data_IF_237180822645
#
_entry.id   IF_237180822645
#
_cell.length_a   1.000
_cell.length_b   1.000
_cell.length_c   1.000
_cell.angle_alpha   90.00
_cell.angle_beta   90.00
_cell.angle_gamma   90.00
#
_symmetry.space_group_name_H-M   'P 1'
#
loop_
_entity.id
_entity.type
_entity.pdbx_description
1 polymer ?
#
# COMPACT_ATOMS: atom_id res chain seq x y z
N UNK A 1 -0.52 -3.18 -4.09
CA UNK A 1 -0.85 -1.58 -5.05
C UNK A 1 -0.24 -1.30 -6.24
N UNK A 2 -0.66 -1.54 -7.20
CA UNK A 2 -0.04 -0.68 -8.61
C UNK A 2 -0.51 0.46 -9.34
N UNK A 3 -0.16 1.02 -9.97
CA UNK A 3 -0.39 2.20 -10.72
C UNK A 3 -0.95 1.55 -12.25
N UNK A 4 -2.31 1.79 -12.79
CA UNK A 4 -2.76 1.64 -14.06
C UNK A 4 -1.96 2.52 -15.17
N UNK A 5 -1.38 2.14 -16.12
CA UNK A 5 -0.23 3.29 -16.77
C UNK A 5 -1.19 3.28 -18.40
N UNK A 6 -1.52 4.86 -18.26
CA UNK A 6 -1.98 5.35 -19.67
C UNK A 6 -0.77 5.94 -20.60
N UNK A 7 -0.48 6.16 -21.78
CA UNK A 7 0.04 6.84 -22.38
C UNK A 7 0.07 8.21 -22.37
N UNK A 8 -1.28 8.70 -22.42
CA UNK A 8 -1.35 10.01 -22.39
C UNK A 8 -1.47 10.63 -20.97
N UNK A 9 -1.44 10.16 -20.38
CA UNK A 9 -1.71 10.72 -18.73
C UNK A 9 -0.31 11.06 -18.61
N UNK A 10 0.43 12.56 -18.04
CA UNK A 10 1.38 12.82 -17.50
C UNK A 10 1.43 12.63 -16.04
N UNK A 11 2.83 12.00 -15.83
CA UNK A 11 3.49 11.73 -14.44
C UNK A 11 3.42 12.68 -13.82
N UNK A 12 3.06 13.10 -12.14
CA UNK A 12 3.32 14.03 -11.37
C UNK A 12 5.00 14.02 -11.07
N UNK A 13 5.13 12.87 -10.86
CA UNK A 13 6.69 12.33 -10.58
C UNK A 13 7.37 11.93 -11.40
N UNK A 14 8.26 13.30 -13.02
CA UNK A 14 8.76 13.20 -14.65
C UNK A 14 9.99 11.37 -14.31
N UNK A 15 10.31 11.54 -13.42
CA UNK A 15 11.51 10.63 -13.04
C UNK A 15 11.11 9.08 -12.91
N UNK A 16 9.96 8.75 -12.85
CA UNK A 16 9.33 7.24 -12.64
C UNK A 16 8.95 6.38 -13.70
N UNK A 17 9.46 6.28 -14.66
CA UNK A 17 9.62 5.24 -15.75
C UNK A 17 8.77 3.89 -15.55
N UNK A 18 8.97 3.16 -14.59
CA UNK A 18 9.08 1.83 -14.08
C UNK A 18 7.76 1.99 -12.85
N UNK A 19 6.98 1.02 -13.04
CA UNK A 19 6.18 0.70 -11.82
C UNK A 19 6.59 0.76 -10.34
N UNK A 20 6.01 1.24 -9.43
CA UNK A 20 6.38 1.09 -7.75
C UNK A 20 4.78 0.49 -7.05
N UNK A 21 5.61 -0.89 -6.89
CA UNK A 21 4.07 -1.54 -6.77
C UNK A 21 4.32 -1.31 -5.04
N UNK A 22 3.28 -0.82 -3.94
CA UNK A 22 3.23 -0.77 -2.86
C UNK A 22 2.78 -2.24 -2.08
N UNK A 23 3.54 -2.61 -1.30
CA UNK A 23 3.29 -4.47 -0.62
C UNK A 23 2.58 -3.74 0.79
N UNK A 24 1.52 -3.32 1.93
CA UNK A 24 0.95 -2.70 2.80
C UNK A 24 1.15 -3.99 3.64
N UNK A 25 0.93 -3.93 4.55
CA UNK A 25 1.33 -5.17 6.23
C UNK A 25 0.01 -4.68 6.42
N UNK A 26 -1.38 -5.47 6.20
CA UNK A 26 -2.73 -5.13 6.10
C UNK A 26 -3.12 -5.26 7.92
N UNK A 27 -2.49 -5.77 8.81
CA UNK A 27 -2.82 -6.20 10.26
C UNK A 27 -1.88 -4.96 11.07
N UNK A 28 -2.52 -4.79 12.12
CA UNK A 28 -2.54 -4.68 13.52
C UNK A 28 -2.08 -3.01 13.70
N UNK A 29 -1.09 -2.67 13.98
CA UNK A 29 0.25 -1.05 14.25
C UNK A 29 -1.75 0.27 14.72
N UNK A 30 -1.39 1.18 14.06
CA UNK A 30 -2.38 2.31 14.37
C UNK A 30 -4.05 1.57 14.12
N UNK A 31 -3.88 0.13 13.23
CA UNK A 31 -5.32 0.12 12.74
C UNK A 31 -5.93 -1.05 13.62
N UNK A 32 -5.41 -1.06 14.29
CA UNK A 32 -6.44 -1.93 16.05
C UNK A 32 -5.94 -1.43 17.31
N UNK A 33 -4.99 -0.19 16.99
CA UNK A 33 -4.24 0.68 18.20
C UNK A 33 -5.96 1.09 19.39
N UNK A 34 -5.21 1.03 21.00
CA UNK A 34 -6.32 1.91 22.15
C UNK A 34 -5.88 3.24 21.91
N UNK A 35 -6.64 4.10 21.88
CA UNK A 35 -6.00 5.19 21.88
C UNK A 35 -7.09 5.92 23.50
N UNK A 36 -6.75 6.94 23.65
CA UNK A 36 -7.29 7.03 25.19
C UNK A 36 -6.59 8.48 25.27
N UNK A 37 -7.76 9.20 26.02
CA UNK A 37 -7.66 10.64 25.98
C UNK A 37 -7.58 10.61 27.93
N UNK A 38 -5.73 11.58 28.30
CA UNK A 38 -5.57 11.47 29.82
C UNK A 38 -6.29 12.74 29.71
N UNK A 39 -6.75 12.43 31.28
CA UNK A 39 -7.42 13.25 31.92
C UNK A 39 -7.04 14.63 32.63
N UNK A 40 -5.76 14.20 33.05
CA UNK A 40 -4.94 15.39 33.91
C UNK A 40 -3.74 14.55 33.92
N UNK A 41 -2.72 15.42 34.96
CA UNK A 41 -1.64 14.62 35.63
C UNK A 41 -1.75 13.32 36.69
N UNK A 42 -0.59 12.60 35.99
CA UNK A 42 -0.72 11.22 36.55
C UNK A 42 0.40 10.79 35.81
N UNK A 43 0.92 9.17 36.26
CA UNK A 43 1.92 8.24 35.41
C UNK A 43 0.95 7.28 34.60
N UNK A 44 1.14 7.32 33.25
CA UNK A 44 0.65 5.96 32.32
C UNK A 44 2.19 5.12 32.30
N UNK A 45 1.46 4.07 32.31
CA UNK A 45 2.20 2.49 32.23
C UNK A 45 1.75 1.69 31.08
N UNK A 46 3.13 1.02 30.51
CA UNK A 46 2.69 -0.29 29.89
C UNK A 46 2.77 -1.40 30.51
N UNK A 47 1.75 -1.97 30.51
CA UNK A 47 2.16 -3.31 31.41
C UNK A 47 1.88 -4.68 30.47
N UNK A 48 2.44 -5.53 30.20
CA UNK A 48 2.69 -7.21 29.86
C UNK A 48 2.03 -7.94 31.84
N UNK A 49 1.14 -9.05 30.97
CA UNK A 49 1.11 -10.07 31.93
C UNK A 49 0.81 -11.45 31.34
N UNK A 50 1.40 -12.21 31.27
CA UNK A 50 1.94 -13.56 30.49
C UNK A 50 1.00 -14.44 31.49
N UNK A 51 0.77 -15.63 30.91
CA UNK A 51 0.03 -16.70 31.38
C UNK A 51 0.77 -17.53 32.74
N UNK A 52 2.39 -17.06 32.05
CA UNK A 52 3.34 -17.89 33.13
C UNK A 52 2.87 -16.74 34.66
N UNK A 53 2.48 -16.18 34.56
CA UNK A 53 2.70 -15.38 36.66
C UNK A 53 3.65 -13.64 35.84
N UNK A 54 4.79 -13.82 34.79
CA UNK A 54 5.44 -12.70 34.15
C UNK A 54 4.52 -11.70 34.23
N UNK A 55 5.25 -10.21 34.65
CA UNK A 55 4.45 -9.49 34.81
C UNK A 55 5.85 -8.55 34.33
N UNK A 56 5.47 -7.22 33.04
CA UNK A 56 6.62 -6.35 32.63
C UNK A 56 5.85 -4.96 32.38
N UNK A 57 6.14 -4.34 33.30
CA UNK A 57 5.65 -2.76 33.63
C UNK A 57 6.68 -1.71 33.04
N UNK A 58 6.41 -0.93 31.92
CA UNK A 58 7.38 0.36 31.60
C UNK A 58 6.35 1.86 31.59
N UNK A 59 7.11 2.41 31.98
CA UNK A 59 6.84 3.78 31.85
C UNK A 59 6.44 4.37 30.91
N UNK A 60 5.24 4.83 29.94
CA UNK A 60 5.27 5.58 28.91
C UNK A 60 6.08 7.25 29.36
N UNK A 61 5.11 7.80 30.03
CA UNK A 61 5.10 8.91 30.84
C UNK A 61 4.37 9.71 31.70
N UNK A 62 5.01 10.18 32.58
CA UNK A 62 4.72 11.37 34.00
C UNK A 62 3.60 12.73 32.88
N UNK A 63 2.22 12.55 33.06
CA UNK A 63 1.87 13.56 32.52
C UNK A 63 1.40 14.64 33.91
N UNK A 64 2.16 15.82 33.13
CA UNK A 64 1.71 17.10 34.17
C UNK A 64 0.38 17.78 33.88
N UNK A 65 -0.34 17.30 33.06
CA UNK A 65 -1.66 17.71 33.11
C UNK A 65 -2.35 17.06 32.05
N UNK A 66 -3.12 17.50 31.21
CA UNK A 66 -4.02 16.72 30.23
C UNK A 66 -2.92 16.07 28.91
N UNK A 67 -3.90 15.32 27.90
CA UNK A 67 -3.09 14.77 26.62
C UNK A 67 -3.78 13.18 26.32
N UNK A 68 -3.22 12.97 25.17
CA UNK A 68 -3.54 11.91 24.46
C UNK A 68 -2.17 10.71 24.98
N UNK A 69 -2.79 9.50 24.86
CA UNK A 69 -2.27 8.31 24.70
C UNK A 69 -2.90 6.87 23.84
N UNK A 70 -1.68 6.08 22.94
CA UNK A 70 -1.91 5.03 22.52
C UNK A 70 -1.36 3.67 22.76
N UNK A 71 -1.97 2.56 22.58
CA UNK A 71 -1.06 1.29 22.45
C UNK A 71 -1.36 0.69 20.92
N UNK A 72 0.03 0.18 20.43
CA UNK A 72 -0.57 -0.63 19.46
C UNK A 72 0.59 -2.10 19.17
N UNK A 73 -0.20 -2.95 18.75
CA UNK A 73 0.73 -4.51 18.67
C UNK A 73 1.03 -4.51 16.96
N UNK A 74 2.11 -5.48 16.95
CA UNK A 74 1.61 -6.40 16.42
C UNK A 74 2.44 -7.95 16.39
N UNK A 75 2.47 -8.55 15.16
CA UNK A 75 3.06 -10.32 15.87
C UNK A 75 3.56 -11.05 15.02
N UNK A 76 4.58 -11.55 15.60
CA UNK A 76 6.06 -11.99 14.37
C UNK A 76 5.05 -12.80 13.37
N UNK A 77 4.23 -14.02 13.91
CA UNK A 77 3.56 -14.88 12.39
C UNK A 77 3.06 -13.83 11.67
N UNK A 78 2.16 -12.73 11.84
CA UNK A 78 1.65 -11.50 11.06
C UNK A 78 2.82 -11.26 10.06
N UNK A 79 4.17 -10.63 10.38
CA UNK A 79 5.20 -9.94 10.22
C UNK A 79 6.05 -11.27 9.05
N UNK A 80 6.38 -12.32 9.26
CA UNK A 80 6.80 -13.14 9.05
C UNK A 80 6.05 -13.34 7.79
N UNK A 81 4.61 -13.87 7.65
CA UNK A 81 3.25 -14.01 6.83
C UNK A 81 3.73 -12.86 5.39
N UNK A 82 3.49 -11.49 6.03
CA UNK A 82 3.85 -10.23 4.95
C UNK A 82 5.10 -10.33 4.74
N UNK A 83 6.04 -10.60 4.95
CA UNK A 83 7.69 -10.95 4.34
C UNK A 83 8.13 -12.18 3.11
N UNK A 84 6.75 -12.71 3.45
CA UNK A 84 7.03 -13.84 2.54
C UNK A 84 6.37 -13.29 1.10
N UNK A 85 4.90 -12.79 1.57
CA UNK A 85 4.52 -12.33 0.22
C UNK A 85 4.69 -11.43 -0.02
N UNK A 86 5.41 -10.35 0.46
CA UNK A 86 6.84 -9.27 -0.49
C UNK A 86 7.65 -10.02 -1.00
N UNK A 87 8.34 -10.62 -0.64
CA UNK A 87 9.82 -11.97 -0.99
C UNK A 87 9.07 -12.65 -2.44
N UNK A 88 8.28 -13.31 -2.47
CA UNK A 88 7.57 -14.27 -3.62
C UNK A 88 6.93 -13.23 -4.41
N UNK A 89 6.30 -12.35 -3.92
CA UNK A 89 5.59 -11.13 -5.11
C UNK A 89 7.02 -10.38 -6.28
N UNK A 90 7.72 -10.03 -5.37
CA UNK A 90 9.27 -9.55 -5.86
C UNK A 90 9.82 -10.03 -6.89
N UNK A 91 9.74 -11.42 -6.43
CA UNK A 91 10.42 -12.72 -7.07
C UNK A 91 9.84 -12.78 -8.93
N UNK A 92 8.16 -12.80 -8.41
CA UNK A 92 7.42 -13.28 -9.39
C UNK A 92 7.82 -12.20 -10.43
N UNK A 93 7.43 -10.77 -9.97
CA UNK A 93 7.65 -9.49 -11.00
C UNK A 93 9.13 -9.23 -11.13
N UNK A 94 10.08 -10.32 -11.02
CA UNK A 94 11.56 -9.34 -10.78
C UNK A 94 11.95 -8.21 -10.46
N UNK A 95 11.16 -7.83 -9.82
CA UNK A 95 11.91 -6.68 -9.14
C UNK A 95 12.47 -6.82 -7.99
N UNK A 96 13.54 -5.67 -7.21
CA UNK A 96 13.78 -5.32 -6.25
C UNK A 96 13.10 -5.11 -5.71
N UNK A 97 13.09 -5.53 -3.77
CA UNK A 97 12.45 -5.50 -2.62
C UNK A 97 13.33 -4.42 -1.49
N UNK A 98 12.14 -3.57 -1.51
CA UNK A 98 12.36 -2.59 -0.31
C UNK A 98 11.42 -2.57 0.72
N UNK A 99 12.32 -2.75 2.16
CA UNK A 99 11.31 -2.68 3.34
C UNK A 99 11.70 -1.47 3.63
N UNK A 100 10.90 -0.76 4.57
CA UNK A 100 11.14 0.78 5.33
C UNK A 100 10.76 0.44 6.46
N UNK A 101 11.23 0.75 7.54
CA UNK A 101 11.05 1.37 8.77
C UNK A 101 11.48 2.89 9.51
N UNK A 102 11.27 2.85 10.81
CA UNK A 102 12.19 3.71 11.28
C UNK A 102 12.77 3.32 12.87
N UNK A 103 13.20 2.37 12.32
CA UNK A 103 13.66 1.46 13.65
C UNK A 103 14.68 2.16 14.79
N UNK A 104 15.45 3.08 14.13
CA UNK A 104 16.53 4.06 14.64
C UNK A 104 15.79 4.79 16.28
N UNK A 105 14.37 4.79 15.71
CA UNK A 105 13.78 5.62 16.76
C UNK A 105 12.78 4.61 17.53
N UNK A 106 12.32 3.49 17.23
CA UNK A 106 11.33 2.71 17.42
C UNK A 106 12.22 0.88 17.50
N UNK A 107 13.10 1.17 18.32
CA UNK A 107 14.47 0.30 18.50
C UNK A 107 14.01 -1.15 18.23
N UNK A 108 13.12 -1.85 19.13
CA UNK A 108 12.84 -2.94 20.12
C UNK A 108 11.30 -3.05 18.06
N UNK A 109 10.46 -2.61 17.96
CA UNK A 109 9.18 -2.56 17.42
C UNK A 109 9.37 -2.70 15.96
N UNK A 110 10.36 -1.67 15.55
CA UNK A 110 10.30 -1.76 13.92
C UNK A 110 11.71 -2.24 13.68
N UNK A 111 12.46 -2.34 14.95
CA UNK A 111 13.89 -3.44 14.48
C UNK A 111 13.21 -4.93 14.41
N UNK A 112 12.19 -5.72 14.99
CA UNK A 112 11.42 -7.10 14.98
C UNK A 112 10.75 -6.97 13.60
N UNK A 113 10.91 -6.03 12.50
CA UNK A 113 9.89 -5.98 11.18
C UNK A 113 11.79 -6.08 10.39
N UNK A 114 12.51 -5.11 10.92
CA UNK A 114 13.97 -5.61 10.36
C UNK A 114 14.50 -6.56 10.50
N UNK A 115 14.52 -7.36 11.71
CA UNK A 115 15.03 -8.61 11.78
C UNK A 115 14.51 -10.01 11.03
N UNK A 116 13.08 -9.87 11.20
CA UNK A 116 12.50 -11.15 10.54
C UNK A 116 12.75 -10.72 9.06
N UNK A 117 12.65 -9.53 8.66
CA UNK A 117 12.90 -10.14 6.80
C UNK A 117 14.34 -9.88 6.50
N UNK A 118 15.00 -9.49 7.48
CA UNK A 118 16.53 -10.37 7.27
C UNK A 118 16.91 -11.14 7.10
N UNK A 119 16.75 -12.17 8.50
CA UNK A 119 16.66 -13.44 8.62
C UNK A 119 16.12 -14.43 7.77
N UNK A 120 15.02 -13.71 7.22
CA UNK A 120 14.04 -14.47 5.81
C UNK A 120 15.04 -14.84 4.72
N UNK A 121 15.40 -13.59 4.43
CA UNK A 121 15.78 -13.39 3.08
C UNK A 121 16.92 -13.67 3.12
N UNK A 122 17.68 -13.97 4.16
CA UNK A 122 19.33 -14.40 3.89
C UNK A 122 19.34 -15.97 4.22
N UNK A 123 17.90 -17.06 5.34
CA UNK A 123 18.15 -18.33 5.00
C UNK A 123 17.49 -18.44 4.09
N UNK A 124 15.95 -18.21 3.32
CA UNK A 124 15.40 -18.94 1.99
C UNK A 124 15.67 -18.11 0.58
N UNK A 125 15.36 -16.86 0.98
CA UNK A 125 15.21 -15.91 -0.69
C UNK A 125 16.49 -15.43 -1.28
N UNK A 126 17.63 -15.13 -0.47
CA UNK A 126 19.36 -14.66 -0.82
C UNK A 126 19.41 -15.32 -2.44
N UNK A 127 19.19 -16.64 -2.39
CA UNK A 127 19.78 -17.38 -3.52
C UNK A 127 18.86 -17.05 -4.82
N UNK A 128 17.71 -17.10 -4.66
CA UNK A 128 16.87 -17.19 -5.97
C UNK A 128 16.78 -15.22 -6.08
N UNK A 129 16.77 -14.79 -5.03
CA UNK A 129 16.94 -13.15 -5.67
C UNK A 129 18.50 -13.21 -6.24
N UNK A 130 19.36 -13.71 -5.95
CA UNK A 130 20.81 -13.80 -6.72
C UNK A 130 20.47 -14.27 -7.95
N UNK A 131 19.92 -15.16 -8.71
CA UNK A 131 19.76 -16.07 -9.35
C UNK A 131 18.96 -15.04 -10.56
N UNK A 132 17.82 -14.42 -9.73
CA UNK A 132 17.20 -13.33 -10.98
C UNK A 132 17.71 -11.95 -11.09
N UNK A 133 18.86 -12.22 -10.48
CA UNK A 133 19.69 -10.31 -11.03
C UNK A 133 19.18 -9.05 -10.20
N UNK A 134 18.43 -9.67 -8.91
CA UNK A 134 17.51 -8.88 -7.98
C UNK A 134 17.95 -8.60 -6.48
N UNK A 135 17.17 -7.43 -6.05
CA UNK A 135 17.98 -7.61 -4.62
C UNK A 135 16.66 -7.33 -3.98
N UNK A 136 17.10 -7.58 -2.20
CA UNK A 136 16.36 -6.68 -0.72
C UNK A 136 16.92 -5.77 0.12
N UNK A 137 16.40 -4.94 0.06
CA UNK A 137 17.02 -3.78 1.35
C UNK A 137 16.00 -3.52 2.34
N UNK A 138 16.55 -3.33 3.35
CA UNK A 138 16.13 -2.56 4.53
C UNK A 138 16.91 -1.51 4.45
N UNK A 139 15.55 0.11 4.56
CA UNK A 139 15.86 1.58 4.55
C UNK A 139 15.18 2.03 5.71
N UNK A 140 15.88 3.23 6.27
CA UNK A 140 14.95 3.90 7.07
C UNK A 140 14.02 5.08 6.16
N UNK A 141 12.32 4.76 6.81
CA UNK A 141 11.35 5.03 5.91
C UNK A 141 11.66 6.77 5.48
N UNK A 142 12.32 7.93 5.91
CA UNK A 142 12.84 9.13 5.00
C UNK A 142 13.82 8.71 4.19
N UNK A 143 14.99 7.94 3.98
CA UNK A 143 15.61 7.94 2.80
C UNK A 143 14.80 7.03 1.89
N UNK A 144 13.72 5.88 2.02
CA UNK A 144 13.18 5.40 1.29
C UNK A 144 12.06 6.12 0.58
N UNK A 145 11.26 7.16 1.33
CA UNK A 145 10.82 8.13 0.31
C UNK A 145 11.76 9.45 -0.39
N UNK A 146 12.65 9.83 0.19
CA UNK A 146 13.61 10.16 -0.45
C UNK A 146 13.93 9.58 -2.35
N UNK A 147 14.65 8.40 -1.85
CA UNK A 147 14.64 8.02 -2.83
C UNK A 147 14.18 7.02 -3.82
N UNK A 148 12.29 7.06 -3.63
CA UNK A 148 11.42 6.51 -4.47
C UNK A 148 10.98 8.14 -5.12
N UNK A 149 11.14 9.14 -4.61
CA UNK A 149 10.98 10.53 -5.32
C UNK A 149 12.32 10.46 -6.78
N UNK A 150 13.48 10.25 -6.26
CA UNK A 150 14.81 10.54 -7.57
C UNK A 150 14.43 9.34 -7.94
N UNK A 151 14.22 8.14 -7.76
CA UNK A 151 13.92 6.57 -8.83
C UNK A 151 13.63 7.16 -10.23
N UNK A 152 14.04 6.10 -10.83
CA UNK A 152 13.33 5.27 -12.12
C UNK A 152 11.88 4.45 -11.60
N UNK A 153 11.59 4.76 -10.58
CA UNK A 153 10.30 3.56 -9.96
C UNK A 153 11.39 1.87 -10.32
N UNK A 154 10.23 0.85 -10.34
CA UNK A 154 10.59 -0.01 -10.98
C UNK A 154 11.24 -1.42 -9.74
N UNK A 155 10.53 -0.99 -8.90
CA UNK A 155 10.60 -1.90 -7.22
C UNK A 155 9.25 -2.37 -6.78
N UNK A 156 9.67 -3.40 -5.63
CA UNK A 156 8.39 -3.55 -4.57
C UNK A 156 9.03 -3.00 -3.52
N UNK A 157 8.18 -1.85 -2.78
CA UNK A 157 8.05 -1.58 -1.34
C UNK A 157 7.34 -2.00 -0.36
N UNK A 158 7.78 -2.78 0.03
CA UNK A 158 6.89 -3.46 1.70
C UNK A 158 7.19 -2.15 2.75
N UNK A 159 5.47 -1.85 2.74
CA UNK A 159 5.91 -0.82 3.76
C UNK A 159 4.52 -1.76 5.03
N UNK A 160 4.92 -0.97 6.02
CA UNK A 160 4.37 -1.38 7.45
C UNK A 160 2.83 -0.55 7.15
N UNK A 161 1.99 -0.84 8.26
CA UNK A 161 0.16 -0.97 7.80
C UNK A 161 0.17 1.08 7.06
N UNK A 162 0.26 1.35 8.20
CA UNK A 162 0.26 2.82 8.13
C UNK A 162 1.03 3.89 6.68
N UNK A 163 2.12 3.35 6.95
CA UNK A 163 3.28 3.59 5.11
C UNK A 163 2.40 3.42 4.56
N UNK A 164 2.42 2.46 3.95
CA UNK A 164 1.62 1.66 2.44
C UNK A 164 -0.33 1.80 2.52
N UNK A 165 -0.78 2.85 3.51
CA UNK A 165 -2.02 3.61 3.49
C UNK A 165 -1.44 5.18 2.73
N UNK A 166 -0.65 5.74 3.13
CA UNK A 166 -0.16 6.92 2.78
C UNK A 166 0.45 6.99 1.49
N UNK A 167 1.37 6.03 1.66
CA UNK A 167 2.38 5.91 0.38
C UNK A 167 1.62 5.28 -1.25
N UNK A 168 0.56 4.60 -0.98
CA UNK A 168 0.36 3.75 -2.20
C UNK A 168 -0.84 5.34 -2.68
N UNK A 169 -1.69 6.40 -1.70
CA UNK A 169 -1.71 7.19 -2.45
C UNK A 169 -1.38 8.57 -3.25
N UNK A 170 0.10 8.68 -2.51
CA UNK A 170 1.06 9.42 -2.90
C UNK A 170 1.97 9.20 -4.44
N UNK A 171 2.19 7.52 -4.57
CA UNK A 171 2.64 6.85 -5.65
C UNK A 171 1.30 6.72 -6.32
N UNK A 172 0.21 6.74 -6.37
CA UNK A 172 -0.88 7.24 -6.95
C UNK A 172 -1.15 7.97 -8.16
N UNK A 173 -1.20 9.36 -7.19
CA UNK A 173 -1.35 10.27 -7.26
C UNK A 173 0.19 10.82 -8.29
N UNK A 174 1.12 10.17 -7.76
CA UNK A 174 2.32 10.58 -8.46
C UNK A 174 2.58 9.78 -10.23
N UNK A 175 1.37 8.87 -10.34
CA UNK A 175 1.19 8.07 -11.63
C UNK A 175 -0.03 8.47 -12.28
N UNK A 176 -0.76 9.79 -11.43
CA UNK A 176 -1.66 10.44 -12.49
C UNK A 176 -3.02 10.89 -11.82
N UNK A 177 -3.53 9.68 -11.19
CA UNK A 177 -4.96 9.64 -10.32
C UNK A 177 -4.61 8.67 -9.37
N UNK A 178 -5.49 8.81 -8.54
CA UNK A 178 -6.08 7.60 -7.67
C UNK A 178 -7.16 6.58 -8.16
N UNK A 179 -7.45 7.38 -9.26
CA UNK A 179 -8.84 6.11 -10.06
C UNK A 179 -7.94 5.32 -10.84
N UNK A 180 -6.05 5.43 -11.17
CA UNK A 180 -5.57 5.16 -11.67
C UNK A 180 -4.34 3.96 -11.09
N UNK A 181 -5.02 3.29 -9.81
CA UNK A 181 -4.22 2.47 -8.82
C UNK A 181 -5.01 0.80 -8.53
N UNK A 182 -4.51 0.39 -8.68
CA UNK A 182 -5.08 -1.30 -8.61
C UNK A 182 -4.73 -1.96 -6.94
N UNK A 183 -5.68 -2.39 -6.30
CA UNK A 183 -5.70 -2.80 -4.64
C UNK A 183 -5.79 -4.39 -4.81
N UNK A 184 -4.86 -4.77 -4.76
CA UNK A 184 -5.19 -6.60 -4.03
C UNK A 184 -4.09 -6.72 -2.80
N UNK A 185 -5.06 -7.36 -2.05
CA UNK A 185 -4.70 -8.04 -0.74
C UNK A 185 -4.38 -9.62 -1.30
N UNK A 186 -3.57 -10.00 -1.04
CA UNK A 186 -3.24 -11.46 -1.25
C UNK A 186 -2.83 -12.41 0.24
N UNK A 187 -3.78 -13.00 0.16
CA UNK A 187 -3.77 -13.92 1.63
C UNK A 187 -2.43 -15.07 1.55
N UNK A 188 -1.73 -15.18 2.63
CA UNK A 188 -0.24 -15.92 3.14
C UNK A 188 -0.60 -17.30 2.38
N UNK A 189 -1.66 -17.90 2.15
CA UNK A 189 -1.99 -19.31 1.78
C UNK A 189 -1.79 -19.49 0.06
N UNK A 190 -1.65 -18.21 -0.61
CA UNK A 190 -0.91 -18.10 -1.95
C UNK A 190 -2.52 -18.34 -2.60
N UNK A 191 -3.61 -18.33 -2.26
CA UNK A 191 -4.59 -18.92 -3.28
C UNK A 191 -6.35 -17.38 -2.50
N UNK A 192 -6.37 -16.96 -1.30
CA UNK A 192 -7.34 -16.53 -1.06
C UNK A 192 -6.86 -14.80 -1.98
N UNK A 193 -7.72 -13.89 -2.26
CA UNK A 193 -7.51 -12.62 -2.47
C UNK A 193 -8.49 -11.86 -2.78
N UNK A 194 -8.42 -10.43 -1.54
CA UNK A 194 -9.51 -9.31 -2.21
C UNK A 194 -8.90 -8.67 -2.42
N UNK A 195 -9.65 -7.67 -3.75
CA UNK A 195 -9.63 -6.56 -4.67
C UNK A 195 -10.03 -5.64 -4.35
N UNK A 196 -9.62 -4.58 -4.47
CA UNK A 196 -10.64 -3.20 -3.88
C UNK A 196 -10.30 -1.84 -4.94
N UNK A 197 -10.83 -0.90 -4.71
CA UNK A 197 -9.96 0.04 -5.34
C UNK A 197 -9.47 1.17 -4.17
N UNK A 198 -7.86 1.60 -4.64
CA UNK A 198 -6.89 1.93 -3.30
C UNK A 198 -7.47 3.40 -3.13
N UNK A 199 -8.75 3.99 -3.74
CA UNK A 199 -9.51 4.67 -3.17
C UNK A 199 -10.39 4.97 -2.18
N UNK A 200 -10.90 5.99 -1.50
CA UNK A 200 -12.30 6.05 -0.75
C UNK A 200 -13.40 6.30 -1.55
N UNK A 201 -14.29 6.52 -0.90
CA UNK A 201 -15.79 6.97 -1.00
C UNK A 201 -15.93 7.79 -2.08
N UNK A 202 -15.25 8.97 -1.95
CA UNK A 202 -14.84 9.99 -3.23
C UNK A 202 -15.90 11.32 -2.23
N UNK A 203 -16.36 11.12 -1.01
CA UNK A 203 -17.57 11.72 -0.04
C UNK A 203 -17.81 13.20 -0.63
N UNK A 204 -16.66 13.60 -1.27
CA UNK A 204 -16.62 15.47 -1.88
C UNK A 204 -18.06 15.15 -3.08
N UNK A 205 -17.70 14.00 -3.94
CA UNK A 205 -18.43 13.90 -4.97
C UNK A 205 -19.69 13.55 -4.82
N UNK A 206 -19.98 13.13 -3.45
CA UNK A 206 -21.10 12.50 -3.25
C UNK A 206 -21.88 13.37 -2.57
N UNK A 207 -21.01 14.28 -1.94
CA UNK A 207 -21.95 15.80 -1.66
C UNK A 207 -22.22 16.73 -2.70
N UNK A 208 -21.90 16.87 -3.96
CA UNK A 208 -22.42 17.22 -4.68
C UNK A 208 -23.08 16.27 -5.77
N UNK A 209 -23.23 14.86 -6.03
CA UNK A 209 -24.11 14.49 -6.17
C UNK A 209 -25.46 14.62 -5.47
N UNK A 210 -25.46 14.74 -4.21
CA UNK A 210 -26.66 14.67 -3.17
C UNK A 210 -27.26 16.30 -3.52
N UNK A 211 -26.80 16.94 -4.20
CA UNK A 211 -26.78 18.34 -4.56
C UNK A 211 -27.74 18.77 -5.74
N UNK A 212 -27.74 17.21 -6.53
CA UNK A 212 -28.36 17.35 -7.38
C UNK A 212 -26.91 17.77 -8.62
N UNK A 213 -26.28 18.42 -8.08
CA UNK A 213 -24.68 18.83 -9.78
C UNK A 213 -24.01 17.40 -9.71
N UNK A 214 -23.63 17.95 -10.98
CA UNK A 214 -22.99 16.80 -11.73
C UNK A 214 -21.35 16.56 -11.03
N UNK A 215 -21.36 14.91 -11.48
CA UNK A 215 -19.71 14.46 -10.60
C UNK A 215 -19.37 14.04 -11.94
N UNK A 216 -17.48 14.22 -12.11
CA UNK A 216 -17.05 13.45 -12.87
C UNK A 216 -16.12 12.83 -12.04
N UNK A 217 -16.37 11.50 -11.43
CA UNK A 217 -15.42 10.80 -10.63
C UNK A 217 -15.46 9.47 -11.48
N UNK A 218 -13.99 9.30 -11.36
CA UNK A 218 -13.25 8.29 -12.19
C UNK A 218 -13.47 6.70 -11.65
N UNK A 219 -14.38 5.84 -12.21
CA UNK A 219 -14.70 4.45 -12.11
C UNK A 219 -13.45 3.04 -12.30
N UNK A 220 -12.51 3.72 -12.61
CA UNK A 220 -11.20 2.76 -13.77
C UNK A 220 -10.72 1.78 -12.28
N UNK A 221 -9.97 2.07 -11.23
CA UNK A 221 -10.01 1.64 -10.11
C UNK A 221 -10.84 0.31 -9.15
N UNK A 222 -12.10 1.06 -9.49
CA UNK A 222 -13.12 -0.05 -8.81
C UNK A 222 -13.97 -0.88 -10.39
N UNK A 223 -13.21 -0.39 -11.36
CA UNK A 223 -13.43 -1.42 -12.59
C UNK A 223 -12.59 -2.37 -12.30
N UNK A 224 -11.24 -2.36 -12.28
CA UNK A 224 -10.07 -3.05 -11.98
C UNK A 224 -10.39 -3.98 -10.89
N UNK A 225 -10.86 -3.57 -9.92
CA UNK A 225 -11.25 -4.55 -8.94
C UNK A 225 -12.15 -5.39 -8.84
N UNK A 226 -12.96 -5.28 -10.04
CA UNK A 226 -13.49 -6.27 -10.34
C UNK A 226 -12.88 -7.40 -11.09
N UNK A 227 -12.43 -6.38 -12.35
CA UNK A 227 -11.70 -7.55 -13.28
C UNK A 227 -10.49 -8.40 -12.64
N UNK A 228 -9.67 -7.63 -11.46
CA UNK A 228 -8.67 -8.71 -10.87
C UNK A 228 -9.31 -9.63 -9.82
N UNK A 229 -10.36 -9.28 -9.62
CA UNK A 229 -11.28 -10.28 -9.23
C UNK A 229 -11.60 -11.57 -9.73
N UNK A 230 -12.35 -11.48 -10.91
CA UNK A 230 -12.32 -12.23 -12.06
C UNK A 230 -11.34 -12.73 -12.41
N UNK A 231 -10.28 -12.47 -13.03
CA UNK A 231 -9.09 -12.87 -13.49
C UNK A 231 -8.29 -13.90 -12.07
N UNK A 232 -8.53 -13.72 -10.97
CA UNK A 232 -7.91 -14.54 -10.13
C UNK A 232 -8.85 -15.50 -10.33
N UNK A 233 -10.08 -15.59 -10.09
CA UNK A 233 -11.30 -16.62 -10.32
C UNK A 233 -11.07 -17.29 -11.47
N UNK A 234 -10.73 -16.68 -12.60
CA UNK A 234 -10.30 -17.62 -13.90
C UNK A 234 -9.15 -18.41 -13.89
N UNK A 235 -8.25 -18.11 -13.29
CA UNK A 235 -7.29 -18.47 -12.72
C UNK A 235 -7.79 -19.79 -11.58
N UNK A 236 -7.94 -19.67 -10.90
CA UNK A 236 -8.54 -21.23 -9.69
C UNK A 236 -9.59 -22.16 -10.80
N UNK A 237 -10.20 -21.82 -11.89
CA UNK A 237 -11.49 -22.80 -12.18
C UNK A 237 -10.30 -23.23 -13.47
N UNK A 238 -9.40 -22.47 -14.10
CA UNK A 238 -8.94 -22.99 -15.57
C UNK A 238 -10.33 -22.24 -16.33
N UNK A 239 -10.82 -21.03 -16.23
CA UNK A 239 -11.80 -20.56 -17.18
C UNK A 239 -11.25 -19.13 -18.24
N UNK A 240 -10.75 -19.73 -19.31
CA UNK A 240 -10.15 -19.09 -20.52
C UNK A 240 -11.17 -17.73 -21.03
N UNK A 241 -12.40 -18.13 -21.23
CA UNK A 241 -13.42 -17.13 -21.55
C UNK A 241 -13.42 -15.90 -19.98
N UNK A 242 -13.66 -16.46 -18.91
CA UNK A 242 -13.54 -15.41 -17.81
C UNK A 242 -12.53 -15.07 -17.92
N UNK A 243 -11.35 -15.54 -18.11
CA UNK A 243 -9.83 -14.61 -17.99
C UNK A 243 -9.94 -13.34 -19.71
N UNK A 244 -10.11 -13.29 -20.74
CA UNK A 244 -10.55 -13.20 -21.93
C UNK A 244 -11.63 -11.66 -21.86
N UNK A 245 -12.68 -12.16 -20.82
CA UNK A 245 -13.77 -10.93 -20.62
C UNK A 245 -12.92 -9.94 -19.63
N UNK A 246 -11.86 -10.49 -18.68
CA UNK A 246 -11.72 -9.40 -17.65
C UNK A 246 -10.42 -8.78 -18.33
N UNK A 247 -9.47 -8.89 -19.06
CA UNK A 247 -8.90 -8.56 -19.84
C UNK A 247 -9.00 -7.68 -21.17
N UNK A 248 -10.36 -8.01 -21.21
CA UNK A 248 -10.76 -6.78 -22.95
C UNK A 248 -11.19 -5.62 -22.03
N UNK A 249 -11.93 -5.97 -20.76
CA UNK A 249 -12.71 -4.81 -20.06
C UNK A 249 -11.52 -3.95 -20.03
N UNK A 250 -10.56 -4.42 -18.88
CA UNK A 250 -8.93 -3.81 -18.44
C UNK A 250 -8.42 -2.62 -19.69
N UNK A 251 -8.66 -3.46 -20.99
CA UNK A 251 -7.86 -2.59 -21.98
C UNK A 251 -9.23 -2.11 -22.70
N UNK A 252 -10.01 -1.59 -22.36
CA UNK A 252 -11.66 -0.56 -23.37
C UNK A 252 -10.76 0.45 -22.49
N UNK A 253 -10.92 0.30 -21.26
CA UNK A 253 -10.64 1.23 -19.39
C UNK A 253 -9.58 2.19 -20.52
N UNK A 254 -8.53 1.31 -20.51
CA UNK A 254 -7.18 1.95 -21.27
C UNK A 254 -7.17 2.57 -22.23
N UNK A 255 -8.08 1.86 -23.60
CA UNK A 255 -8.22 2.25 -24.84
C UNK A 255 -9.08 3.51 -24.78
N UNK A 256 -10.14 3.43 -23.93
CA UNK A 256 -10.86 4.82 -23.66
C UNK A 256 -10.30 6.10 -23.45
N UNK A 257 -8.98 5.39 -22.46
CA UNK A 257 -8.79 7.14 -22.18
C UNK A 257 -7.56 7.51 -22.63
N UNK A 258 -6.70 6.44 -23.53
CA UNK A 258 -5.91 7.06 -24.55
C UNK A 258 -6.63 7.33 -26.16
N UNK A 259 -7.67 7.17 -26.21
CA UNK A 259 -8.36 7.70 -27.28
C UNK A 259 -9.23 9.38 -27.24
N UNK A 260 -9.05 9.71 -25.36
CA UNK A 260 -9.25 11.30 -25.50
C UNK A 260 -10.15 10.99 -24.10
N UNK A 261 -11.80 10.40 -24.31
CA UNK A 261 -12.29 10.48 -23.63
C UNK A 261 -12.08 9.76 -21.64
N UNK A 262 -12.15 10.82 -20.83
CA UNK A 262 -11.41 10.74 -19.68
C UNK A 262 -12.19 11.56 -18.41
N UNK A 263 -12.22 10.94 -17.45
CA UNK A 263 -12.50 12.05 -16.28
C UNK A 263 -11.86 12.92 -15.92
N UNK A 264 -12.60 13.97 -15.16
CA UNK A 264 -11.69 15.69 -14.81
C UNK A 264 -10.55 15.24 -14.22
N UNK A 265 -10.70 14.02 -13.39
CA UNK A 265 -9.37 14.18 -12.66
C UNK A 265 -7.79 13.94 -13.54
N UNK A 266 -7.85 13.19 -15.26
CA UNK A 266 -6.73 12.59 -15.61
C UNK A 266 -7.00 14.03 -16.28
N UNK A 267 -7.85 14.45 -16.94
CA UNK A 267 -7.78 15.74 -18.05
C UNK A 267 -6.48 17.21 -17.09
N UNK A 268 -6.99 17.02 -15.88
CA UNK A 268 -6.64 18.00 -15.26
C UNK A 268 -4.86 17.62 -14.93
N UNK A 269 -4.57 16.19 -15.20
CA UNK A 269 -3.66 16.03 -15.50
C UNK A 269 -2.45 16.57 -16.87
N UNK A 270 -3.09 16.43 -18.01
CA UNK A 270 -2.98 17.01 -19.12
C UNK A 270 -2.74 17.93 -19.73
N UNK A 271 -3.84 18.78 -19.00
CA UNK A 271 -3.90 20.23 -19.03
C UNK A 271 -3.36 21.16 -17.70
N UNK A 272 -2.67 21.01 -16.81
CA UNK A 272 -2.14 21.11 -15.84
C UNK A 272 -2.57 21.97 -14.66
N UNK A 273 -4.31 22.69 -15.10
CA UNK A 273 -5.21 23.44 -13.91
C UNK A 273 -6.39 22.70 -14.22
N UNK A 274 -7.14 22.94 -12.95
CA UNK A 274 -8.55 23.20 -12.54
C UNK A 274 -9.29 23.76 -13.90
N UNK A 275 -8.97 25.12 -14.31
CA UNK A 275 -9.59 26.23 -14.92
C UNK A 275 -9.53 25.81 -16.48
N UNK A 276 -8.68 25.27 -16.77
CA UNK A 276 -8.13 24.59 -18.06
C UNK A 276 -9.20 23.47 -18.54
N UNK A 277 -9.78 22.52 -17.44
CA UNK A 277 -10.75 21.84 -17.78
C UNK A 277 -12.26 22.14 -17.73
N UNK A 278 -13.06 22.50 -19.07
CA UNK A 278 -14.47 22.51 -19.11
C UNK A 278 -15.22 21.47 -18.63
#
# INVERSE_FOLDING_TARGET
REAIICKNVPRLVTGWQKPIVIGRHAHADQYKAVDYVVPGAGKLTLTWKGNDGQVIEEVINDFKGPGVALGMFNTDASIVDFAHASFKYALDRKLPLYMSTKNTILKKYDGRFKDIFEDLYNKQYKKEYEAAGIWYEHRLIDDMVAYAMKSEGGFVWACKNYDGDVQSDSVAQGYGSLGLMTSVLLCPDGKTVEAEAAHGTVTRHFRFYQQGKETSTNPIASIFAWTRGLLHRAKLDDNEPLRQFAETLEQVCIDTIEGGAMTKDLAICIKGSINAVQ
#
